data_IF_401580891638
#
_entry.id   IF_401580891638
#
_cell.length_a   1.000
_cell.length_b   1.000
_cell.length_c   1.000
_cell.angle_alpha   90.00
_cell.angle_beta   90.00
_cell.angle_gamma   90.00
#
_symmetry.space_group_name_H-M   'P 1'
#
loop_
_entity.id
_entity.type
_entity.pdbx_description
1 polymer ?
#
# COMPACT_ATOMS: atom_id res chain seq x y z
N UNK A 1 -19.71 21.63 -15.17
CA UNK A 1 -20.14 20.97 -15.34
C UNK A 1 -20.47 20.75 -14.57
N UNK A 2 -20.66 20.68 -14.76
CA UNK A 2 -21.27 20.42 -14.49
C UNK A 2 -21.81 19.96 -13.56
N UNK A 3 -22.16 19.45 -13.51
CA UNK A 3 -22.35 19.28 -13.10
C UNK A 3 -23.25 18.85 -12.77
N UNK A 4 -23.53 18.80 -11.88
CA UNK A 4 -24.57 17.99 -11.69
C UNK A 4 -24.85 17.79 -10.87
N UNK A 5 -25.88 17.79 -11.21
CA UNK A 5 -25.87 18.06 -10.16
C UNK A 5 -27.02 17.50 -9.68
N UNK A 6 -27.32 17.32 -9.40
CA UNK A 6 -27.78 16.91 -9.23
C UNK A 6 -27.14 15.78 -7.89
N UNK A 7 -26.57 16.58 -7.44
CA UNK A 7 -25.99 16.33 -6.10
C UNK A 7 -25.14 15.07 -5.91
N UNK A 8 -25.54 14.13 -6.04
CA UNK A 8 -25.24 13.14 -5.52
C UNK A 8 -24.44 12.24 -6.87
N UNK A 9 -24.68 12.53 -8.26
CA UNK A 9 -24.57 12.31 -8.82
C UNK A 9 -22.64 12.94 -9.76
N UNK A 10 -22.42 13.78 -8.98
CA UNK A 10 -21.46 14.98 -9.50
C UNK A 10 -20.05 14.35 -8.86
N UNK A 11 -20.06 13.65 -7.54
CA UNK A 11 -19.27 13.24 -7.00
C UNK A 11 -18.21 11.96 -7.06
N UNK A 12 -17.38 11.47 -7.05
CA UNK A 12 -16.53 10.37 -7.73
C UNK A 12 -16.13 9.59 -6.10
N UNK A 13 -16.95 8.43 -5.57
CA UNK A 13 -16.57 7.56 -4.30
C UNK A 13 -15.25 7.37 -4.27
N UNK A 14 -14.41 6.68 -2.95
CA UNK A 14 -13.67 6.25 -3.06
C UNK A 14 -13.81 4.65 -4.00
N UNK A 15 -14.96 3.87 -3.90
CA UNK A 15 -15.06 2.65 -4.07
C UNK A 15 -14.78 2.83 -5.79
N UNK A 16 -15.53 4.22 -6.35
CA UNK A 16 -15.17 4.35 -7.81
C UNK A 16 -13.69 4.14 -8.10
N UNK A 17 -12.76 5.72 -6.91
CA UNK A 17 -10.98 4.86 -7.16
C UNK A 17 -10.60 4.17 -6.82
N UNK A 18 -11.10 2.91 -5.86
CA UNK A 18 -10.10 1.99 -5.52
C UNK A 18 -10.22 1.14 -7.24
N UNK A 19 -11.50 0.56 -7.39
CA UNK A 19 -11.65 -0.16 -8.73
C UNK A 19 -10.66 0.57 -9.64
N UNK A 20 -10.68 1.92 -9.99
CA UNK A 20 -9.45 2.25 -11.02
C UNK A 20 -8.10 2.27 -10.84
N UNK A 21 -7.84 2.28 -9.76
CA UNK A 21 -6.30 2.08 -9.19
C UNK A 21 -6.01 0.91 -9.48
N UNK A 22 -7.48 -0.44 -9.13
CA UNK A 22 -6.83 -2.23 -8.97
C UNK A 22 -6.80 -2.22 -10.69
N UNK A 23 -7.40 -1.27 -11.48
CA UNK A 23 -7.92 -1.60 -12.46
C UNK A 23 -6.34 -1.37 -13.30
N UNK A 24 -5.32 -0.60 -13.03
CA UNK A 24 -4.20 -0.32 -13.41
C UNK A 24 -2.79 -0.76 -12.94
N UNK A 25 -3.17 -1.41 -11.52
CA UNK A 25 -2.00 -2.05 -11.14
C UNK A 25 -2.30 -3.58 -10.61
N UNK A 26 -1.09 -4.12 -10.08
CA UNK A 26 -0.89 -5.56 -10.05
C UNK A 26 -1.40 -5.66 -8.36
N UNK A 27 -2.71 -6.50 -8.63
CA UNK A 27 -2.91 -7.42 -6.83
C UNK A 27 -2.71 -8.55 -6.72
N UNK A 28 -2.09 -8.94 -5.70
CA UNK A 28 -1.81 -10.33 -5.54
C UNK A 28 -2.22 -11.28 -4.23
N UNK A 29 -2.20 -12.07 -3.97
CA UNK A 29 -2.87 -13.01 -3.40
C UNK A 29 -1.95 -12.62 -1.63
N UNK A 30 -2.75 -13.17 -0.64
CA UNK A 30 -2.36 -13.24 0.79
C UNK A 30 -0.51 -14.32 0.39
N UNK A 31 -1.45 -15.96 -0.23
CA UNK A 31 -0.27 -16.65 -1.06
C UNK A 31 1.39 -16.36 -1.52
N UNK A 32 0.25 -15.29 -2.47
CA UNK A 32 1.83 -15.03 -3.17
C UNK A 32 2.69 -13.81 -2.74
N UNK A 33 2.23 -12.84 -1.21
CA UNK A 33 2.68 -11.90 -0.66
C UNK A 33 3.91 -12.77 -0.13
N UNK A 34 3.25 -14.21 0.72
CA UNK A 34 3.76 -15.07 1.43
C UNK A 34 5.27 -15.09 0.43
N UNK A 35 5.13 -15.55 -0.65
CA UNK A 35 6.19 -16.33 -1.53
C UNK A 35 7.00 -15.16 -1.64
N UNK A 36 6.68 -14.18 -1.40
CA UNK A 36 7.86 -12.99 -1.85
C UNK A 36 8.46 -12.60 -0.37
N UNK A 37 7.91 -12.61 0.24
CA UNK A 37 8.52 -12.29 1.88
C UNK A 37 9.98 -13.01 1.85
N UNK A 38 10.71 -11.87 2.72
CA UNK A 38 12.35 -11.95 2.98
C UNK A 38 13.28 -12.47 1.24
N UNK A 39 12.44 -11.75 -0.05
CA UNK A 39 12.99 -11.75 -1.03
C UNK A 39 14.05 -10.62 -0.84
N UNK A 40 15.59 -10.74 -1.30
CA UNK A 40 16.12 -9.31 -1.64
C UNK A 40 15.66 -8.46 -2.54
N UNK A 41 14.77 -8.76 -3.47
CA UNK A 41 14.11 -7.45 -4.18
C UNK A 41 13.46 -7.11 -3.98
N UNK A 42 12.32 -7.65 -3.04
CA UNK A 42 11.41 -7.03 -2.95
C UNK A 42 11.26 -6.27 -1.64
N UNK A 43 10.45 -5.39 -1.64
CA UNK A 43 10.30 -4.37 0.20
C UNK A 43 8.84 -4.13 -0.02
N UNK A 44 8.21 -5.06 1.70
CA UNK A 44 7.17 -4.70 1.23
C UNK A 44 6.66 -3.39 2.36
N UNK A 45 5.83 -2.53 1.92
CA UNK A 45 5.42 -1.17 2.35
C UNK A 45 4.34 -0.84 3.51
N UNK A 46 4.30 -1.00 4.79
CA UNK A 46 3.08 -0.91 5.40
C UNK A 46 2.61 0.68 5.47
N UNK A 47 1.16 0.83 5.00
CA UNK A 47 0.84 2.18 4.44
C UNK A 47 0.14 3.08 5.90
N UNK A 48 -0.19 1.68 6.89
CA UNK A 48 -1.04 2.28 7.85
C UNK A 48 -0.68 3.20 8.84
N UNK A 49 -1.85 3.41 10.18
CA UNK A 49 -1.39 4.33 11.21
C UNK A 49 -0.38 3.91 11.63
N UNK A 50 0.66 4.64 12.91
CA UNK A 50 1.17 3.95 13.72
C UNK A 50 0.71 3.11 14.83
N UNK A 51 -0.61 4.18 15.29
CA UNK A 51 -1.59 3.31 15.88
C UNK A 51 -2.49 1.72 15.78
N UNK A 52 -2.22 1.39 14.50
CA UNK A 52 -2.40 0.44 14.21
C UNK A 52 -1.50 -0.61 14.07
N UNK A 53 -0.40 -0.46 13.75
CA UNK A 53 0.74 -0.89 14.12
C UNK A 53 1.44 -1.14 15.73
N UNK A 54 0.69 -0.16 16.40
CA UNK A 54 0.67 -0.86 17.83
C UNK A 54 0.11 -1.98 18.41
N UNK A 55 -1.17 -2.00 17.70
CA UNK A 55 -2.59 -2.46 18.27
C UNK A 55 -2.32 -3.59 17.78
N UNK A 56 -1.90 -3.66 16.49
CA UNK A 56 -2.50 -4.57 16.04
C UNK A 56 -0.91 -5.47 15.29
N UNK A 57 0.39 -5.31 15.22
CA UNK A 57 1.68 -5.58 14.73
C UNK A 57 1.68 -5.28 13.57
N UNK A 58 2.66 -5.99 12.86
CA UNK A 58 2.76 -6.03 11.33
C UNK A 58 3.56 -7.35 10.54
N UNK A 59 3.92 -7.83 9.23
CA UNK A 59 4.19 -8.33 8.67
C UNK A 59 6.01 -8.19 9.32
N UNK A 60 6.73 -9.12 9.08
CA UNK A 60 8.10 -8.76 9.58
C UNK A 60 8.95 -8.29 8.37
N UNK A 61 10.07 -7.23 8.62
CA UNK A 61 10.71 -6.89 7.90
C UNK A 61 10.03 -5.46 6.59
N UNK A 62 8.74 -5.40 7.08
CA UNK A 62 8.18 -4.43 6.49
C UNK A 62 8.96 -2.91 6.64
N UNK A 63 8.64 -2.10 5.35
CA UNK A 63 9.11 -0.69 5.83
C UNK A 63 7.49 0.00 6.15
N UNK A 64 7.53 0.96 7.19
CA UNK A 64 6.46 1.52 7.64
C UNK A 64 6.66 3.09 6.33
N UNK A 65 5.73 3.28 6.69
CA UNK A 65 5.51 4.51 5.37
C UNK A 65 4.02 4.96 5.08
N UNK A 66 3.57 5.91 6.29
CA UNK A 66 2.66 6.24 6.13
C UNK A 66 1.63 6.74 5.13
N UNK A 67 0.42 6.35 4.57
CA UNK A 67 -0.06 6.92 3.63
C UNK A 67 0.08 8.21 3.09
N UNK A 68 -0.11 9.12 4.20
CA UNK A 68 0.21 10.73 3.96
C UNK A 68 1.67 11.28 3.36
N UNK A 69 2.71 10.28 3.82
CA UNK A 69 3.95 10.83 3.31
C UNK A 69 4.22 10.17 2.31
N UNK A 70 3.55 9.21 1.82
CA UNK A 70 4.19 8.49 0.61
C UNK A 70 4.77 9.10 -0.44
N UNK A 71 4.31 10.03 -1.26
CA UNK A 71 4.82 10.81 -2.27
C UNK A 71 5.93 11.73 -1.83
N UNK A 72 5.57 12.13 -1.15
CA UNK A 72 7.14 12.49 -0.53
C UNK A 72 8.12 12.01 0.04
N UNK A 73 8.27 10.59 0.16
CA UNK A 73 9.25 9.51 0.47
C UNK A 73 9.51 9.01 -0.64
N UNK A 74 9.01 8.98 -2.16
CA UNK A 74 9.81 8.56 -2.78
C UNK A 74 9.96 9.33 -4.10
N UNK A 75 9.73 10.81 -3.89
CA UNK A 75 10.51 12.07 -5.12
C UNK A 75 11.78 11.55 -4.48
N UNK A 76 12.85 11.80 -5.02
CA UNK A 76 14.33 12.15 -4.75
C UNK A 76 14.37 13.58 -4.27
N UNK A 77 13.65 14.28 -5.08
CA UNK A 77 13.43 16.04 -4.89
C UNK A 77 12.92 16.52 -3.40
N UNK A 78 11.94 15.63 -2.97
CA UNK A 78 11.68 15.44 -1.68
C UNK A 78 12.71 16.02 -0.56
N UNK A 79 12.59 16.76 -0.22
CA UNK A 79 13.47 16.87 1.34
C UNK A 79 13.32 16.22 1.99
N UNK A 80 12.33 15.14 1.94
CA UNK A 80 11.72 13.77 3.17
C UNK A 80 12.28 12.55 2.22
N UNK A 81 13.10 12.46 1.01
CA UNK A 81 12.85 11.36 0.11
C UNK A 81 13.77 10.53 1.45
N UNK A 82 13.24 9.08 0.67
CA UNK A 82 14.28 8.20 1.55
C UNK A 82 14.47 6.91 0.68
N UNK A 83 15.47 6.70 0.85
CA UNK A 83 16.66 6.09 -0.42
C UNK A 83 16.08 4.47 -0.68
N UNK A 84 15.20 4.11 0.22
CA UNK A 84 14.86 2.54 -0.15
C UNK A 84 13.76 2.57 -1.01
N UNK A 85 13.05 3.83 -1.79
CA UNK A 85 12.42 4.11 -2.86
C UNK A 85 13.27 4.28 -3.83
N UNK A 86 14.44 4.79 -3.67
CA UNK A 86 15.45 4.54 -4.92
C UNK A 86 16.19 3.53 -5.44
N UNK A 87 15.68 2.19 -4.58
CA UNK A 87 16.64 0.69 -5.01
C UNK A 87 15.32 0.20 -6.21
N UNK A 88 16.01 -0.24 -6.84
CA UNK A 88 15.55 -1.54 -8.10
C UNK A 88 14.58 -2.61 -7.43
N UNK A 89 13.70 -2.40 -6.87
CA UNK A 89 13.22 -3.05 -6.74
C UNK A 89 11.68 -3.18 -6.93
N UNK A 90 10.77 -4.57 -6.38
CA UNK A 90 9.49 -4.66 -6.35
C UNK A 90 8.72 -4.34 -5.39
N UNK A 91 8.19 -3.02 -5.06
CA UNK A 91 7.31 -2.63 -3.75
C UNK A 91 5.85 -3.36 -3.61
N UNK A 92 6.04 -4.15 -2.52
CA UNK A 92 4.70 -4.84 -2.31
C UNK A 92 3.72 -3.78 -0.98
N UNK A 93 2.84 -3.00 -1.80
CA UNK A 93 2.46 -1.91 -0.78
C UNK A 93 0.96 -3.04 -0.13
N UNK A 94 0.95 -2.47 1.43
CA UNK A 94 -0.53 -3.29 1.91
C UNK A 94 -1.12 -2.57 2.88
N UNK A 95 -2.24 -2.17 3.43
CA UNK A 95 -2.62 -1.62 4.43
C UNK A 95 -3.48 -2.60 5.06
N UNK A 96 -4.69 -2.25 6.22
CA UNK A 96 -5.39 -3.43 6.21
C UNK A 96 -6.29 -4.37 5.96
N UNK A 97 -6.97 -3.34 5.04
CA UNK A 97 -8.11 -4.12 3.88
C UNK A 97 -7.56 -3.95 2.42
N UNK A 98 -6.98 -3.54 2.19
CA UNK A 98 -6.30 -3.02 0.34
C UNK A 98 -6.84 -1.73 0.18
N UNK A 99 -7.83 -0.97 0.67
CA UNK A 99 -8.30 0.21 -0.25
C UNK A 99 -6.97 1.37 -0.09
N UNK A 100 -6.71 1.46 1.20
CA UNK A 100 -5.53 2.84 0.93
C UNK A 100 -4.22 1.87 -0.14
N UNK A 101 -3.82 0.69 -0.13
CA UNK A 101 -3.28 0.09 -0.57
C UNK A 101 -2.86 -0.21 -2.33
N UNK A 102 -4.35 0.10 -2.62
CA UNK A 102 -5.11 0.41 -4.18
C UNK A 102 -4.60 1.20 -4.39
N UNK A 103 -5.25 2.34 -3.95
CA UNK A 103 -4.63 4.24 -4.15
C UNK A 103 -3.22 4.73 -4.17
N UNK A 104 -2.42 3.83 -3.30
CA UNK A 104 -0.78 3.84 -2.74
C UNK A 104 -0.37 3.80 -4.04
N UNK A 105 -0.56 2.24 -4.79
CA UNK A 105 0.12 1.36 -5.53
C UNK A 105 -0.02 2.04 -6.87
N UNK A 106 -0.76 2.90 -7.03
CA UNK A 106 -0.98 3.16 -8.20
C UNK A 106 -0.69 4.63 -8.23
N UNK A 107 -0.47 5.44 -7.13
CA UNK A 107 0.39 6.50 -7.18
C UNK A 107 1.85 6.41 -7.60
N UNK A 108 2.41 4.83 -6.96
CA UNK A 108 4.12 4.83 -6.92
C UNK A 108 4.13 4.66 -7.97
N UNK A 109 3.24 3.55 -9.08
CA UNK A 109 3.13 2.99 -10.09
C UNK A 109 3.83 4.54 -11.20
N UNK A 110 2.78 5.37 -11.37
CA UNK A 110 3.08 6.83 -11.57
C UNK A 110 3.85 7.32 -11.39
N UNK A 111 4.87 7.40 -10.58
CA UNK A 111 6.28 7.48 -9.98
C UNK A 111 7.22 7.05 -10.94
N UNK A 112 6.74 6.03 -10.99
CA UNK A 112 8.29 5.27 -11.95
C UNK A 112 7.98 3.70 -10.99
N UNK A 113 7.46 3.52 -9.56
CA UNK A 113 8.31 2.56 -9.03
C UNK A 113 7.41 1.27 -10.06
N UNK A 114 8.01 -0.53 -9.17
CA UNK A 114 7.63 -1.18 -9.69
C UNK A 114 7.01 -1.59 -8.88
N UNK A 115 5.47 -1.95 -8.95
CA UNK A 115 4.60 -2.39 -7.62
C UNK A 115 3.29 -3.02 -8.00
N UNK A 116 2.85 -3.47 -6.66
CA UNK A 116 1.69 -4.64 -6.02
C UNK A 116 0.87 -4.36 -5.01
N UNK A 117 0.09 -4.84 -4.74
CA UNK A 117 -0.42 -4.89 -3.30
C UNK A 117 -1.49 -5.98 -3.17
N UNK A 118 -1.60 -6.14 -1.63
CA UNK A 118 -2.17 -7.49 -0.89
C UNK A 118 -3.73 -7.10 -1.11
N UNK A 119 -4.18 -7.95 -2.11
CA UNK A 119 -5.70 -8.09 -1.80
C UNK A 119 -6.11 -8.69 -0.43
N UNK A 120 -6.90 -7.76 0.21
CA UNK A 120 -7.35 -7.82 0.96
C UNK A 120 -6.12 -7.56 2.68
N UNK A 121 -5.15 -7.18 2.64
CA UNK A 121 -4.37 -6.44 2.99
C UNK A 121 -3.82 -7.05 4.18
N UNK A 122 -3.35 -6.51 5.35
CA UNK A 122 -3.06 -7.17 6.74
C UNK A 122 -4.11 -8.34 7.29
N UNK A 123 -5.07 -8.06 7.46
CA UNK A 123 -6.26 -8.85 7.80
C UNK A 123 -6.38 -10.33 6.90
N UNK A 124 -6.41 -10.63 5.45
CA UNK A 124 -5.95 -11.46 4.53
C UNK A 124 -4.73 -12.32 4.97
N UNK A 125 -3.63 -11.45 5.28
CA UNK A 125 -2.37 -11.92 5.57
C UNK A 125 -2.22 -13.00 6.44
N UNK A 126 -2.76 -12.00 7.62
CA UNK A 126 -3.34 -12.63 9.09
C UNK A 126 -4.47 -14.04 8.67
N UNK A 127 -5.12 -13.94 8.09
CA UNK A 127 -6.44 -15.31 7.98
C UNK A 127 -5.39 -16.41 6.96
N UNK A 128 -4.17 -15.81 6.16
CA UNK A 128 -3.99 -17.41 5.53
C UNK A 128 -2.87 -17.31 6.50
N UNK A 129 -2.10 -16.82 7.27
CA UNK A 129 -1.25 -18.01 8.56
C UNK A 129 -0.20 -17.18 8.07
N UNK A 130 0.08 -16.06 7.55
CA UNK A 130 1.35 -15.18 7.49
C UNK A 130 1.96 -14.71 8.79
N UNK A 131 2.97 -14.69 8.97
CA UNK A 131 3.77 -14.11 10.36
C UNK A 131 3.83 -12.83 10.56
N UNK A 132 3.33 -12.43 11.68
CA UNK A 132 2.91 -11.46 12.37
C UNK A 132 3.77 -10.91 13.40
N UNK A 133 4.93 -9.75 13.63
CA UNK A 133 5.60 -9.26 14.58
C UNK A 133 4.13 -8.57 15.72
N UNK A 134 4.33 -9.11 16.66
CA UNK A 134 3.90 -8.55 17.75
C UNK A 134 3.69 -6.86 17.88
N UNK A 135 2.19 -6.39 18.61
CA UNK A 135 2.04 -4.98 18.33
C UNK A 135 2.83 -4.21 19.54
N UNK A 136 3.21 -2.88 19.46
CA UNK A 136 4.39 -2.36 20.50
C UNK A 136 3.27 -1.41 21.55
N UNK A 137 3.31 -1.79 23.10
CA UNK A 137 2.87 -1.34 24.29
C UNK A 137 3.01 0.44 23.87
#
# INVERSE_FOLDING_TARGET
IIGPRRGHMSKVGYKALVEAAEARIRTISAAEALDKQGEDDVVFVDLRDVRELKREGGIPGAFHCPRGLLEFWIDPESPYHHAVFAEPKEFVFFCNLGWRSALAADIAQQMGLTTCHIDGGFEAWKAFGGEVTPGKK
#
